data_IF_520563172844
#
_entry.id   IF_520563172844
#
_cell.length_a   1.000
_cell.length_b   1.000
_cell.length_c   1.000
_cell.angle_alpha   90.00
_cell.angle_beta   90.00
_cell.angle_gamma   90.00
#
_symmetry.space_group_name_H-M   'P 1'
#
loop_
_entity.id
_entity.type
_entity.pdbx_description
1 polymer ?
#
# COMPACT_ATOMS: atom_id res chain seq x y z
N UNK A 1 20.93 11.85 -18.19
CA UNK A 1 21.63 11.82 -16.97
C UNK A 1 20.90 12.13 -16.19
N UNK A 2 20.76 10.52 -15.28
CA UNK A 2 19.70 11.22 -14.09
C UNK A 2 19.97 11.35 -13.15
N UNK A 3 20.44 12.40 -12.23
CA UNK A 3 20.48 12.61 -10.73
C UNK A 3 20.52 11.44 -10.33
N UNK A 4 21.30 11.27 -9.30
CA UNK A 4 21.75 10.02 -7.96
C UNK A 4 20.86 10.80 -7.20
N UNK A 5 19.63 10.36 -6.75
CA UNK A 5 18.99 9.99 -5.73
C UNK A 5 19.27 10.03 -4.69
N UNK A 6 19.07 11.12 -3.54
CA UNK A 6 18.92 11.29 -2.10
C UNK A 6 18.31 10.09 -1.30
N UNK A 7 18.76 9.10 -1.53
CA UNK A 7 18.37 8.04 -0.84
C UNK A 7 19.50 7.49 0.21
N UNK A 8 18.64 7.88 1.29
CA UNK A 8 19.40 7.27 2.24
C UNK A 8 18.79 5.49 3.14
N UNK A 9 20.05 4.34 2.65
CA UNK A 9 19.74 3.51 3.43
C UNK A 9 19.65 2.87 4.89
N UNK A 10 19.52 4.12 5.49
CA UNK A 10 19.45 3.69 7.18
C UNK A 10 18.76 5.35 7.02
N UNK A 11 18.11 5.27 8.79
CA UNK A 11 17.72 6.53 9.04
C UNK A 11 17.51 6.04 10.83
N UNK A 12 17.05 7.11 11.57
CA UNK A 12 17.13 6.44 13.54
C UNK A 12 15.89 7.46 13.59
N UNK A 13 14.83 6.53 14.44
CA UNK A 13 13.51 7.01 14.78
C UNK A 13 13.63 7.01 16.72
N UNK A 14 12.76 7.83 16.85
CA UNK A 14 12.24 8.05 18.19
C UNK A 14 10.74 7.39 18.20
N UNK A 15 10.04 6.48 18.57
CA UNK A 15 9.07 5.58 18.45
C UNK A 15 8.31 7.08 19.11
N UNK A 16 8.62 7.72 20.07
CA UNK A 16 7.52 8.49 20.73
C UNK A 16 6.62 9.71 19.78
N UNK A 17 7.88 9.77 18.54
CA UNK A 17 7.52 11.26 17.65
C UNK A 17 5.85 10.10 16.99
N UNK A 18 5.85 9.01 16.75
CA UNK A 18 4.77 8.37 16.23
C UNK A 18 3.25 8.44 16.81
N UNK A 19 3.47 9.10 18.46
CA UNK A 19 2.58 8.74 19.53
C UNK A 19 2.05 10.38 19.54
N UNK A 20 3.09 11.36 19.62
CA UNK A 20 2.89 12.66 20.12
C UNK A 20 1.82 13.45 20.01
N UNK A 21 0.58 13.63 20.34
CA UNK A 21 -0.45 14.36 20.07
C UNK A 21 -0.16 15.74 19.31
N UNK A 22 -0.76 16.44 18.29
CA UNK A 22 -0.08 17.39 17.81
C UNK A 22 0.48 17.06 16.34
N UNK A 23 0.58 18.25 15.77
CA UNK A 23 1.52 18.54 14.38
C UNK A 23 0.51 17.79 13.54
N UNK A 24 1.06 17.90 12.19
CA UNK A 24 0.75 16.95 11.14
C UNK A 24 1.83 15.78 11.26
N UNK A 25 0.97 15.01 11.76
CA UNK A 25 1.34 13.37 11.67
C UNK A 25 1.93 13.12 10.06
N UNK A 26 2.89 12.19 10.43
CA UNK A 26 4.15 11.72 11.18
C UNK A 26 5.47 12.43 11.71
N UNK A 27 5.29 14.11 11.39
CA UNK A 27 5.95 14.65 12.05
C UNK A 27 7.25 14.69 13.14
N UNK A 28 8.48 14.53 12.81
CA UNK A 28 9.41 15.04 12.09
C UNK A 28 9.96 14.16 11.14
N UNK A 29 8.64 12.92 10.67
CA UNK A 29 9.12 11.89 9.86
C UNK A 29 8.21 11.99 8.79
N UNK A 30 8.88 11.65 7.40
CA UNK A 30 7.83 11.43 6.15
C UNK A 30 6.86 10.13 6.02
N UNK A 31 6.00 10.42 5.56
CA UNK A 31 4.89 9.21 5.64
C UNK A 31 5.55 7.84 5.01
N UNK A 32 6.71 7.56 4.04
CA UNK A 32 7.66 6.81 3.20
C UNK A 32 8.47 6.06 4.64
N UNK A 33 8.95 7.11 5.71
CA UNK A 33 9.87 6.32 6.88
C UNK A 33 8.44 6.04 8.05
N UNK A 34 7.65 6.50 8.09
CA UNK A 34 6.26 5.53 8.86
C UNK A 34 6.06 3.90 8.40
N UNK A 35 5.99 3.89 6.96
CA UNK A 35 5.64 3.13 6.60
C UNK A 35 7.22 1.89 6.46
N UNK A 36 8.09 2.45 6.55
CA UNK A 36 9.61 1.40 6.78
C UNK A 36 9.04 1.13 8.35
N UNK A 37 9.29 1.85 9.21
CA UNK A 37 8.94 1.52 10.54
C UNK A 37 8.22 0.54 10.56
N UNK A 38 7.09 0.85 10.15
CA UNK A 38 5.83 -0.24 10.33
C UNK A 38 6.27 -1.79 9.64
N UNK A 39 7.00 -1.28 8.61
CA UNK A 39 7.73 -2.76 7.86
C UNK A 39 8.84 -3.21 8.48
N UNK A 40 9.49 -3.00 9.31
CA UNK A 40 10.54 -2.98 10.22
C UNK A 40 10.27 -3.72 11.76
N UNK A 41 9.38 -3.95 11.97
CA UNK A 41 8.40 -3.96 13.07
C UNK A 41 7.64 -5.08 12.29
N UNK A 42 7.32 -5.34 11.27
CA UNK A 42 6.94 -6.85 10.78
C UNK A 42 7.93 -7.68 10.44
N UNK A 43 9.10 -6.99 9.95
CA UNK A 43 10.03 -7.40 9.69
C UNK A 43 10.76 -8.36 10.76
N UNK A 44 10.82 -7.72 12.09
CA UNK A 44 11.36 -8.30 13.35
C UNK A 44 10.37 -9.28 14.21
N UNK A 45 9.26 -8.79 13.69
CA UNK A 45 8.23 -9.55 14.41
C UNK A 45 7.86 -10.77 14.04
N UNK A 46 8.46 -11.25 13.21
CA UNK A 46 7.59 -12.76 12.11
C UNK A 46 8.19 -13.70 12.96
N UNK A 47 9.39 -13.69 13.88
CA UNK A 47 9.93 -14.55 14.76
C UNK A 47 9.44 -14.82 16.15
N UNK A 48 7.97 -13.94 16.02
CA UNK A 48 7.45 -13.72 17.21
C UNK A 48 6.26 -14.18 17.44
N UNK A 49 5.43 -15.61 17.08
CA UNK A 49 4.29 -16.26 17.01
C UNK A 49 4.06 -17.53 18.54
N UNK A 50 3.09 -17.26 18.77
CA UNK A 50 2.23 -18.30 19.77
C UNK A 50 1.34 -18.94 18.28
N UNK A 51 1.36 -20.57 18.19
CA UNK A 51 0.39 -21.00 17.91
C UNK A 51 -0.55 -21.42 18.83
N UNK A 52 -2.05 -21.23 18.77
CA UNK A 52 -3.32 -20.98 19.76
C UNK A 52 -3.99 -21.82 19.25
N UNK A 53 -4.69 -22.70 20.24
CA UNK A 53 -6.16 -23.59 19.65
C UNK A 53 -7.10 -22.73 18.87
N UNK A 54 -6.63 -21.38 18.62
CA UNK A 54 -8.28 -20.09 17.44
C UNK A 54 -7.55 -19.98 16.39
N UNK A 55 -5.96 -19.70 16.44
CA UNK A 55 -5.36 -19.45 15.27
C UNK A 55 -3.95 -19.02 15.70
N UNK A 56 -3.39 -18.06 15.49
CA UNK A 56 -1.67 -17.31 15.45
C UNK A 56 -2.17 -16.24 16.60
N UNK A 57 -1.48 -16.00 17.46
CA UNK A 57 -0.85 -14.68 18.37
C UNK A 57 0.08 -14.38 18.80
N UNK A 58 0.62 -13.22 18.48
CA UNK A 58 2.10 -12.65 18.31
C UNK A 58 2.15 -11.37 17.68
N UNK A 59 2.65 -10.48 16.83
CA UNK A 59 3.21 -9.54 16.99
C UNK A 59 2.31 -8.77 15.46
N UNK A 60 1.96 -10.03 14.52
CA UNK A 60 0.77 -9.69 13.43
C UNK A 60 -0.20 -8.94 13.76
N UNK A 61 -0.76 -9.98 14.32
CA UNK A 61 -1.90 -9.74 15.72
C UNK A 61 -2.64 -8.27 16.35
N UNK A 62 -0.95 -8.27 16.68
CA UNK A 62 -0.85 -6.34 17.05
C UNK A 62 -0.66 -5.44 16.63
N UNK A 63 0.18 -5.80 15.13
CA UNK A 63 0.45 -4.92 14.15
C UNK A 63 -1.15 -5.03 12.98
N UNK A 64 -1.95 -5.58 13.52
CA UNK A 64 -2.75 -5.54 12.41
C UNK A 64 -4.24 -5.41 13.01
N UNK A 65 -3.97 -4.51 14.42
CA UNK A 65 -4.70 -4.19 15.70
C UNK A 65 -6.27 -5.55 15.45
N UNK A 66 -5.78 -6.92 14.93
CA UNK A 66 -7.12 -7.87 14.80
C UNK A 66 -6.50 -9.18 14.96
N UNK A 67 -7.07 -10.16 15.90
CA UNK A 67 -7.24 -11.81 16.16
C UNK A 67 -6.90 -12.15 14.34
N UNK A 68 -5.79 -13.17 14.63
CA UNK A 68 -6.14 -14.13 13.68
C UNK A 68 -7.23 -14.72 13.43
N UNK A 69 -7.29 -15.68 12.76
CA UNK A 69 -8.16 -16.94 12.61
C UNK A 69 -7.13 -17.94 11.92
N UNK A 70 -7.35 -18.90 12.84
CA UNK A 70 -6.58 -20.27 11.28
C UNK A 70 -6.42 -19.56 9.77
N UNK A 71 -5.32 -19.68 9.44
CA UNK A 71 -5.16 -19.57 7.96
C UNK A 71 -4.66 -18.09 7.20
N UNK A 72 -4.94 -16.89 8.18
CA UNK A 72 -4.22 -16.08 8.34
C UNK A 72 -2.92 -15.76 8.30
N UNK A 73 -1.91 -15.19 7.40
CA UNK A 73 -0.43 -15.18 7.45
C UNK A 73 -0.30 -13.87 7.43
N UNK A 74 0.52 -13.16 8.56
CA UNK A 74 1.03 -11.54 7.86
C UNK A 74 0.15 -10.66 8.41
N UNK A 75 0.44 -9.23 8.22
CA UNK A 75 -0.40 -8.02 8.97
C UNK A 75 -1.13 -8.01 7.64
N UNK A 76 -2.46 -7.50 8.40
CA UNK A 76 -3.85 -6.76 8.08
C UNK A 76 -3.46 -5.64 6.68
N UNK A 77 -3.92 -5.61 5.53
CA UNK A 77 -3.52 -4.82 4.73
C UNK A 77 -3.68 -3.71 5.66
N UNK A 78 -2.96 -2.56 5.17
CA UNK A 78 -3.28 -0.64 5.51
C UNK A 78 -4.56 -0.46 4.48
N UNK A 79 -5.42 0.67 5.40
CA UNK A 79 -6.38 0.68 4.32
C UNK A 79 -6.42 2.66 4.51
N UNK A 80 -6.05 3.17 5.60
CA UNK A 80 -6.16 4.30 5.82
C UNK A 80 -4.82 5.05 6.13
N UNK A 81 -4.04 6.43 6.11
CA UNK A 81 -3.18 6.59 6.79
C UNK A 81 -3.53 6.71 8.72
N UNK A 82 -4.45 7.14 8.79
CA UNK A 82 -5.40 7.03 10.33
C UNK A 82 -5.44 5.41 11.15
N UNK A 83 -5.54 4.61 9.68
CA UNK A 83 -5.07 2.93 10.29
C UNK A 83 -3.70 2.47 10.41
N UNK A 84 -2.54 3.72 10.00
CA UNK A 84 -1.36 3.08 10.14
C UNK A 84 -0.78 3.98 11.20
N UNK A 85 -1.38 5.30 11.47
CA UNK A 85 -1.02 6.19 13.10
C UNK A 85 -1.32 4.61 14.06
N UNK A 86 -2.95 4.83 13.91
CA UNK A 86 -3.22 3.47 15.25
C UNK A 86 -2.78 2.65 15.51
N UNK A 87 -2.15 1.49 14.11
CA UNK A 87 -1.29 0.57 14.06
C UNK A 87 0.02 0.91 14.92
N UNK A 88 0.79 2.12 15.20
CA UNK A 88 1.93 2.54 16.15
C UNK A 88 1.81 2.68 17.05
N UNK A 89 0.28 3.23 17.53
CA UNK A 89 -0.53 3.42 18.96
C UNK A 89 -0.49 2.29 19.43
N UNK A 90 -1.27 1.17 18.57
CA UNK A 90 -1.66 -0.29 19.41
C UNK A 90 -0.03 -0.66 19.38
N UNK A 91 0.79 -0.56 18.57
CA UNK A 91 1.81 -1.57 18.46
C UNK A 91 2.86 -0.97 19.96
N UNK A 92 2.96 0.09 19.95
CA UNK A 92 3.82 0.50 21.01
C UNK A 92 2.82 0.87 22.65
N UNK A 93 1.79 1.09 22.66
CA UNK A 93 0.75 1.81 23.81
C UNK A 93 0.18 0.61 24.07
N UNK A 94 -0.31 -0.57 23.39
CA UNK A 94 -1.00 -1.39 24.14
C UNK A 94 -0.86 -2.22 25.03
N UNK A 95 -1.41 -2.37 25.94
CA UNK A 95 -1.38 -3.67 27.20
C UNK A 95 -1.32 -4.87 26.45
N UNK A 96 0.14 -5.26 25.94
CA UNK A 96 0.16 -6.89 25.92
C UNK A 96 -0.30 -8.01 26.92
N UNK A 97 -0.83 -8.74 27.07
CA UNK A 97 -1.24 -9.73 27.73
C UNK A 97 -0.24 -11.52 27.33
N UNK A 98 0.42 -10.97 26.44
CA UNK A 98 1.08 -12.04 25.43
C UNK A 98 2.58 -12.14 25.83
N UNK A 99 3.62 -12.70 26.58
CA UNK A 99 4.75 -12.84 27.01
C UNK A 99 5.42 -12.50 26.03
N UNK A 100 5.10 -13.27 24.38
CA UNK A 100 5.93 -13.10 23.39
C UNK A 100 5.98 -11.79 22.72
N UNK A 101 4.85 -11.06 22.64
CA UNK A 101 4.84 -9.81 21.95
C UNK A 101 5.74 -8.52 23.14
N UNK A 102 5.70 -8.88 24.55
CA UNK A 102 6.22 -8.21 25.62
C UNK A 102 7.50 -8.77 25.25
N UNK A 103 8.07 -10.10 24.82
CA UNK A 103 9.45 -9.89 24.44
C UNK A 103 9.85 -9.28 23.38
N UNK A 104 9.06 -9.24 22.23
CA UNK A 104 9.83 -8.74 20.70
C UNK A 104 9.88 -7.03 21.44
N UNK A 105 8.62 -6.14 22.11
CA UNK A 105 8.78 -5.20 22.46
C UNK A 105 10.39 -4.69 22.89
N UNK A 106 10.58 -5.50 24.40
CA UNK A 106 11.93 -5.63 24.84
C UNK A 106 12.93 -5.65 24.27
N UNK A 107 13.02 -6.84 23.22
CA UNK A 107 14.00 -7.23 22.72
C UNK A 107 14.42 -6.16 21.26
N UNK A 108 13.55 -5.44 20.81
CA UNK A 108 13.61 -4.74 19.68
C UNK A 108 13.43 -2.68 19.93
N UNK A 109 13.26 -2.72 21.48
CA UNK A 109 13.23 -1.42 21.68
C UNK A 109 11.84 -0.86 21.66
N UNK A 110 10.85 -1.34 20.98
CA UNK A 110 9.18 -0.99 20.79
C UNK A 110 8.41 -0.33 22.05
N UNK A 111 8.73 0.44 22.82
CA UNK A 111 8.60 1.34 23.67
C UNK A 111 8.23 2.88 23.63
N UNK A 112 7.98 3.69 24.08
CA UNK A 112 7.40 5.21 23.88
C UNK A 112 8.78 5.31 23.98
N UNK A 113 9.62 5.37 24.56
CA UNK A 113 10.80 6.20 24.48
C UNK A 113 12.02 5.45 23.64
N UNK A 114 11.68 4.39 22.81
CA UNK A 114 12.59 3.57 22.36
C UNK A 114 12.85 4.34 20.99
N UNK A 115 14.25 3.65 20.52
CA UNK A 115 14.98 4.14 19.32
C UNK A 115 15.45 3.46 18.79
N UNK A 116 15.40 3.00 17.02
CA UNK A 116 15.72 2.61 16.34
C UNK A 116 15.94 2.77 15.08
N UNK A 117 17.15 2.39 14.57
CA UNK A 117 17.40 2.54 13.08
C UNK A 117 17.23 1.50 12.43
N UNK A 118 16.31 1.96 11.33
CA UNK A 118 15.97 1.45 10.67
C UNK A 118 17.20 1.09 8.93
N UNK A 119 17.11 0.05 8.45
CA UNK A 119 18.15 -0.26 7.73
C UNK A 119 17.14 -0.34 6.15
N UNK A 120 16.43 0.75 5.48
CA UNK A 120 16.30 0.36 4.05
C UNK A 120 15.99 1.51 3.40
N UNK A 121 16.28 1.85 1.96
CA UNK A 121 15.90 3.00 0.70
C UNK A 121 14.98 3.76 1.18
N UNK A 122 15.40 5.24 1.67
CA UNK A 122 14.56 6.38 2.17
C UNK A 122 14.72 7.44 1.17
N UNK A 123 13.81 8.13 0.70
CA UNK A 123 14.10 9.75 0.42
C UNK A 123 14.75 10.66 1.29
N UNK A 124 15.99 11.17 1.32
CA UNK A 124 15.90 12.54 2.40
C UNK A 124 15.28 13.33 2.59
N UNK A 125 14.60 13.57 2.01
CA UNK A 125 13.73 15.18 2.15
C UNK A 125 11.95 14.32 2.10
N UNK A 126 11.04 15.61 1.61
CA UNK A 126 9.73 14.94 1.29
C UNK A 126 9.70 13.72 0.39
N UNK A 127 10.86 13.32 -0.57
CA UNK A 127 10.71 12.40 -1.24
C UNK A 127 9.63 12.12 -2.38
N UNK A 128 9.79 13.36 -2.72
CA UNK A 128 8.25 13.18 -3.69
C UNK A 128 8.99 13.53 -5.25
N UNK A 129 8.29 12.25 -5.76
CA UNK A 129 8.78 12.05 -6.90
C UNK A 129 7.26 12.57 -8.19
N UNK A 130 7.67 12.83 -9.21
CA UNK A 130 6.73 13.11 -10.25
C UNK A 130 5.80 11.52 -10.25
N UNK A 131 4.02 11.77 -10.44
CA UNK A 131 3.16 13.45 -10.38
C UNK A 131 3.50 14.29 -9.69
N UNK A 132 3.97 14.13 -8.05
CA UNK A 132 3.70 14.74 -7.01
C UNK A 132 4.96 15.95 -6.82
N UNK A 133 4.69 17.04 -6.19
CA UNK A 133 5.31 18.43 -6.24
C UNK A 133 5.83 18.20 -4.82
N UNK A 134 5.03 17.94 -3.69
CA UNK A 134 4.98 18.06 -2.53
C UNK A 134 5.04 17.59 -1.60
N UNK A 135 4.81 16.71 -0.61
CA UNK A 135 4.33 15.58 0.54
C UNK A 135 2.83 16.04 0.55
N UNK A 136 2.51 17.24 0.50
CA UNK A 136 1.06 17.59 1.01
C UNK A 136 0.25 16.63 -0.39
N UNK A 137 0.42 16.76 -1.59
CA UNK A 137 0.50 16.57 -2.47
C UNK A 137 0.31 14.75 -3.13
N UNK A 138 1.20 14.32 -2.24
CA UNK A 138 2.02 12.70 -2.21
C UNK A 138 0.53 12.32 -1.36
N UNK A 139 0.43 12.83 0.00
CA UNK A 139 -0.72 12.30 1.12
C UNK A 139 -2.09 12.40 0.87
N UNK A 140 -2.38 13.58 -0.16
CA UNK A 140 -3.79 14.16 -0.67
C UNK A 140 -3.85 12.82 -1.96
N UNK A 141 -2.89 12.41 -2.85
CA UNK A 141 -3.13 11.26 -3.84
C UNK A 141 -3.23 9.49 -3.14
N UNK A 142 -2.44 9.68 -1.93
CA UNK A 142 -2.30 8.62 -0.88
C UNK A 142 -3.92 8.51 -0.55
N UNK A 143 -3.82 9.03 0.40
CA UNK A 143 -5.26 9.41 0.60
C UNK A 143 -6.77 8.68 -0.47
N UNK A 144 -6.33 9.23 -1.38
CA UNK A 144 -7.36 9.34 -2.71
C UNK A 144 -7.23 7.60 -3.04
N UNK A 145 -6.55 7.02 -2.72
CA UNK A 145 -5.74 5.55 -3.21
C UNK A 145 -6.92 4.87 -2.75
N UNK A 146 -6.38 5.05 -0.96
CA UNK A 146 -7.29 4.31 -0.15
C UNK A 146 -8.21 4.27 0.55
N UNK A 147 -8.94 5.44 0.68
CA UNK A 147 -10.34 6.03 1.02
C UNK A 147 -10.99 6.28 -0.52
N UNK A 148 -11.69 5.80 -1.12
CA UNK A 148 -12.69 5.96 -2.00
C UNK A 148 -13.78 6.61 -1.49
N UNK A 149 -14.65 7.32 -2.17
CA UNK A 149 -15.51 8.20 -1.81
C UNK A 149 -16.38 7.03 -2.01
N UNK A 150 -17.08 7.37 -0.22
CA UNK A 150 -18.13 6.29 0.24
C UNK A 150 -19.50 6.23 -0.78
N UNK A 151 -19.98 7.04 -1.49
CA UNK A 151 -20.54 6.86 -2.01
C UNK A 151 -21.28 6.80 -3.35
N UNK A 152 -19.65 7.05 -4.17
CA UNK A 152 -19.63 6.60 -5.53
C UNK A 152 -19.53 5.49 -6.27
N UNK A 153 -20.12 4.08 -6.74
CA UNK A 153 -20.21 3.46 -7.07
C UNK A 153 -19.16 3.51 -8.30
N UNK A 154 -17.80 3.40 -8.56
CA UNK A 154 -17.07 4.03 -9.10
C UNK A 154 -16.93 2.42 -10.58
N UNK A 155 -17.52 2.80 -11.81
CA UNK A 155 -17.22 1.33 -12.72
C UNK A 155 -16.06 1.49 -12.87
N UNK A 156 -15.30 0.35 -13.31
CA UNK A 156 -13.34 0.47 -13.83
C UNK A 156 -13.62 0.58 -15.19
N UNK A 157 -12.53 0.71 -15.51
CA UNK A 157 -12.32 1.28 -17.25
C UNK A 157 -12.10 -0.01 -17.53
N UNK A 158 -11.24 -1.05 -16.99
CA UNK A 158 -10.83 -2.36 -17.29
C UNK A 158 -11.07 -3.31 -16.33
N UNK A 159 -11.86 -4.54 -17.19
CA UNK A 159 -12.36 -5.87 -16.16
C UNK A 159 -10.97 -6.27 -16.13
N UNK A 160 -11.13 -6.68 -14.99
CA UNK A 160 -9.32 -7.33 -14.31
C UNK A 160 -9.29 -8.86 -14.39
N UNK A 161 -10.83 -9.62 -14.27
CA UNK A 161 -11.25 -10.66 -14.39
C UNK A 161 -11.86 -10.94 -15.81
N UNK A 162 -11.17 -12.61 -16.44
CA UNK A 162 -11.53 -12.72 -18.19
C UNK A 162 -12.86 -13.60 -17.98
N UNK A 163 -13.12 -14.03 -16.21
CA UNK A 163 -14.54 -14.70 -16.30
C UNK A 163 -15.40 -14.19 -16.43
N UNK A 164 -15.34 -12.58 -15.59
CA UNK A 164 -16.59 -12.17 -15.35
C UNK A 164 -16.37 -10.11 -16.10
N UNK A 165 -17.52 -9.98 -16.73
CA UNK A 165 -17.19 -8.90 -17.70
C UNK A 165 -16.81 -7.28 -17.03
N UNK A 166 -17.19 -6.46 -17.39
CA UNK A 166 -17.15 -4.97 -16.96
C UNK A 166 -18.15 -4.52 -16.06
N UNK A 167 -19.44 -5.61 -16.34
CA UNK A 167 -20.27 -5.37 -15.50
C UNK A 167 -20.09 -5.86 -14.27
N UNK A 168 -18.89 -6.36 -14.05
CA UNK A 168 -18.75 -6.80 -12.40
C UNK A 168 -17.60 -6.10 -11.94
N UNK A 169 -17.14 -5.19 -12.50
CA UNK A 169 -15.69 -4.39 -12.59
C UNK A 169 -16.06 -3.30 -11.40
N UNK A 170 -16.89 -3.23 -10.43
CA UNK A 170 -16.84 -2.46 -9.55
C UNK A 170 -15.80 -2.02 -8.93
N UNK A 171 -15.15 -0.81 -8.87
CA UNK A 171 -13.97 -0.58 -7.54
C UNK A 171 -14.40 -0.86 -6.06
N UNK A 172 -13.68 -1.02 -5.65
CA UNK A 172 -13.80 -0.83 -4.08
C UNK A 172 -13.21 0.53 -3.25
N UNK A 173 -11.75 -0.56 -3.47
CA UNK A 173 -10.52 0.45 -2.16
C UNK A 173 -9.21 -0.12 -3.40
N UNK A 174 -8.21 0.37 -3.03
CA UNK A 174 -6.99 0.17 -2.51
C UNK A 174 -5.86 -0.35 -1.04
N UNK A 175 -5.89 -1.40 -1.49
CA UNK A 175 -4.83 -1.57 0.47
C UNK A 175 -3.20 -1.66 0.02
N UNK A 176 -2.60 -1.25 1.28
CA UNK A 176 -1.34 -1.84 1.34
C UNK A 176 -1.06 -2.82 2.31
N UNK A 177 -0.42 -3.89 1.45
CA UNK A 177 -0.22 -4.73 2.17
C UNK A 177 1.35 -4.82 2.56
N UNK A 178 1.86 -5.07 3.83
CA UNK A 178 3.42 -4.73 4.38
C UNK A 178 3.77 -6.04 4.47
N UNK A 179 5.06 -6.12 3.53
CA UNK A 179 6.10 -7.57 3.97
C UNK A 179 7.38 -7.32 4.31
N UNK A 180 8.14 -8.50 4.99
CA UNK A 180 9.76 -8.37 5.48
C UNK A 180 9.74 -7.23 4.15
N UNK A 181 10.14 -7.81 2.83
CA UNK A 181 10.60 -7.45 1.72
C UNK A 181 10.34 -6.62 0.95
N UNK A 182 9.31 -5.20 1.62
CA UNK A 182 8.48 -4.39 0.78
C UNK A 182 6.81 -4.44 0.87
N UNK A 183 6.55 -3.13 0.15
CA UNK A 183 5.31 -3.23 0.22
C UNK A 183 4.32 -3.65 -1.04
N UNK A 184 3.10 -3.90 -1.16
CA UNK A 184 2.17 -4.40 -2.37
C UNK A 184 1.12 -3.48 -2.23
N UNK A 185 0.84 -2.87 -3.43
CA UNK A 185 -0.70 -2.60 -3.47
C UNK A 185 -1.52 -3.30 -3.92
N UNK A 186 -2.93 -3.56 -3.49
CA UNK A 186 -3.94 -4.58 -4.22
C UNK A 186 -4.98 -3.27 -4.41
N UNK A 187 -5.48 -3.46 -5.72
CA UNK A 187 -6.54 -2.98 -5.99
C UNK A 187 -7.64 -4.10 -5.98
N UNK A 188 -8.78 -3.59 -5.13
CA UNK A 188 -10.12 -4.39 -4.92
C UNK A 188 -11.13 -4.00 -5.70
N UNK A 189 -11.99 -5.29 -6.19
CA UNK A 189 -13.27 -4.89 -7.03
C UNK A 189 -13.87 -6.07 -6.79
N UNK A 190 -15.01 -5.65 -7.41
CA UNK A 190 -16.50 -6.76 -7.23
C UNK A 190 -17.77 -6.66 -8.00
N UNK A 191 -18.80 -7.47 -7.92
CA UNK A 191 -19.96 -7.03 -7.97
C UNK A 191 -21.16 -6.04 -6.72
N UNK A 192 -21.66 -5.60 -6.88
CA UNK A 192 -22.18 -4.42 -6.33
C UNK A 192 -22.73 -4.75 -4.87
N UNK A 193 -22.04 -4.94 -3.88
CA UNK A 193 -22.42 -4.90 -2.86
C UNK A 193 -21.12 -5.18 -1.45
N UNK A 194 -21.36 -4.15 -1.07
CA UNK A 194 -20.27 -4.27 0.43
C UNK A 194 -20.80 -5.54 1.15
N UNK A 195 -22.13 -5.94 0.98
CA UNK A 195 -22.60 -7.19 1.71
C UNK A 195 -22.11 -8.32 1.06
N UNK A 196 -21.42 -9.49 2.08
CA UNK A 196 -21.70 -10.92 2.21
C UNK A 196 -21.60 -11.85 0.92
N UNK A 197 -22.78 -11.59 -0.59
CA UNK A 197 -22.91 -12.67 -1.63
C UNK A 197 -22.03 -12.01 -2.09
N UNK A 198 -21.49 -10.90 -2.54
CA UNK A 198 -20.85 -10.27 -3.73
C UNK A 198 -19.78 -10.83 -3.99
N UNK A 199 -19.45 -11.30 -4.96
CA UNK A 199 -18.06 -11.64 -5.55
C UNK A 199 -17.13 -10.50 -5.44
N UNK A 200 -15.62 -10.91 -5.40
CA UNK A 200 -14.95 -9.77 -4.53
C UNK A 200 -13.30 -10.23 -4.80
N UNK A 201 -12.59 -9.56 -5.69
CA UNK A 201 -11.23 -9.62 -6.15
C UNK A 201 -10.27 -8.87 -5.53
N UNK A 202 -9.21 -9.13 -5.32
CA UNK A 202 -8.04 -8.51 -5.34
C UNK A 202 -6.57 -8.93 -5.79
N UNK A 203 -6.42 -7.54 -6.73
CA UNK A 203 -5.26 -7.88 -7.84
C UNK A 203 -3.96 -6.88 -6.91
N UNK A 204 -2.93 -7.39 -7.34
CA UNK A 204 -1.70 -6.22 -7.02
C UNK A 204 -1.57 -5.53 -7.95
N UNK A 205 -1.31 -4.57 -7.84
CA UNK A 205 -1.02 -3.28 -9.14
C UNK A 205 0.29 -3.06 -8.89
N UNK A 206 0.74 -2.99 -7.79
CA UNK A 206 2.17 -2.78 -7.43
C UNK A 206 2.64 -3.17 -6.18
N UNK A 207 4.06 -3.55 -6.50
CA UNK A 207 4.66 -4.10 -5.50
C UNK A 207 6.18 -4.28 -5.46
N UNK A 208 6.90 -3.57 -4.72
CA UNK A 208 8.51 -2.61 -4.16
C UNK A 208 9.58 -3.84 -5.23
N UNK A 209 10.46 -3.56 -5.81
CA UNK A 209 10.84 -4.33 -6.81
C UNK A 209 12.38 -4.20 -6.25
N UNK A 210 13.09 -4.95 -5.92
CA UNK A 210 14.90 -4.67 -5.59
C UNK A 210 14.59 -3.49 -4.36
N UNK A 211 15.53 -2.72 -4.84
CA UNK A 211 15.68 -1.73 -3.83
C UNK A 211 14.72 -0.34 -3.90
N UNK A 212 13.14 -0.55 -4.63
CA UNK A 212 12.68 0.63 -4.73
C UNK A 212 12.18 0.98 -3.24
N UNK A 213 12.25 2.60 -3.01
CA UNK A 213 11.34 3.42 -2.20
C UNK A 213 9.84 2.93 -1.85
N UNK A 214 9.42 3.56 -0.91
CA UNK A 214 7.90 3.13 -0.68
C UNK A 214 7.34 4.08 -1.94
N UNK A 215 7.47 5.47 -1.86
CA UNK A 215 7.26 6.67 -2.56
C UNK A 215 6.99 6.06 -4.46
N UNK A 216 8.38 5.37 -4.62
CA UNK A 216 8.46 4.55 -6.30
C UNK A 216 7.75 3.77 -6.42
N UNK A 217 6.82 2.82 -5.28
CA UNK A 217 6.56 1.96 -5.44
C UNK A 217 4.62 2.55 -5.02
N UNK A 218 4.59 3.49 -4.48
CA UNK A 218 3.09 4.12 -4.72
C UNK A 218 3.23 4.97 -5.58
N UNK A 219 3.98 5.55 -6.35
CA UNK A 219 3.42 6.22 -7.86
C UNK A 219 3.66 5.53 -8.52
N UNK A 220 3.92 4.26 -8.88
CA UNK A 220 3.50 3.32 -9.87
C UNK A 220 2.40 2.79 -9.61
N UNK A 221 2.11 2.49 -7.94
CA UNK A 221 0.46 1.95 -7.96
C UNK A 221 -0.30 2.94 -8.34
N UNK A 222 -0.40 4.38 -7.97
CA UNK A 222 -1.31 5.89 -8.35
C UNK A 222 -1.64 5.28 -9.78
N UNK A 223 -0.54 5.42 -10.43
CA UNK A 223 -0.33 5.58 -11.85
C UNK A 223 -1.54 4.45 -12.61
N UNK A 224 -1.23 2.91 -12.52
CA UNK A 224 -1.86 2.11 -12.61
C UNK A 224 -3.53 2.36 -11.94
N UNK A 225 -3.61 2.53 -11.06
CA UNK A 225 -5.05 2.59 -10.17
C UNK A 225 -5.58 3.65 -11.43
N UNK A 226 -5.33 4.74 -11.71
CA UNK A 226 -5.97 5.66 -12.35
C UNK A 226 -5.92 5.43 -14.20
N UNK A 227 -4.69 5.06 -14.52
CA UNK A 227 -5.70 3.90 -15.75
C UNK A 227 -6.44 2.57 -16.01
N UNK A 228 -6.15 1.75 -14.53
CA UNK A 228 -7.89 0.79 -14.75
C UNK A 228 -9.18 1.61 -14.35
N UNK A 229 -8.74 2.55 -13.13
CA UNK A 229 -10.69 2.68 -13.09
C UNK A 229 -10.91 3.66 -13.63
N UNK A 230 -10.06 4.92 -14.01
CA UNK A 230 -10.61 6.04 -14.76
C UNK A 230 -10.00 6.48 -16.20
N UNK A 231 -9.62 5.32 -16.85
CA UNK A 231 -8.81 5.13 -18.23
C UNK A 231 -7.56 6.41 -18.34
N UNK A 232 -7.28 7.37 -17.55
CA UNK A 232 -5.87 7.76 -17.40
C UNK A 232 -4.50 6.89 -17.89
N UNK A 233 -4.44 6.67 -19.15
CA UNK A 233 -3.14 6.07 -19.37
C UNK A 233 -1.97 6.66 -19.53
N UNK A 234 -0.73 7.08 -19.26
CA UNK A 234 0.03 7.92 -19.68
C UNK A 234 0.63 7.27 -21.46
N UNK A 235 1.32 8.10 -21.57
CA UNK A 235 2.16 8.37 -23.11
C UNK A 235 3.07 6.67 -22.91
N UNK A 236 3.51 6.21 -21.66
CA UNK A 236 4.72 5.06 -21.90
C UNK A 236 3.53 4.26 -21.34
N UNK A 237 2.37 3.98 -21.62
CA UNK A 237 1.35 2.65 -21.12
C UNK A 237 1.49 2.03 -19.14
N UNK A 238 0.96 1.35 -19.13
CA UNK A 238 1.08 1.07 -17.75
C UNK A 238 1.79 0.29 -17.29
N UNK A 239 2.50 0.16 -16.02
CA UNK A 239 3.36 -1.33 -15.73
C UNK A 239 2.68 -2.28 -14.69
N UNK A 240 1.95 -3.26 -15.25
CA UNK A 240 1.13 -4.13 -14.33
C UNK A 240 1.78 -5.36 -14.28
N UNK A 241 3.20 -5.38 -14.21
CA UNK A 241 4.16 -6.32 -14.47
C UNK A 241 3.55 -7.16 -13.18
N UNK A 242 3.59 -6.64 -11.95
CA UNK A 242 3.09 -6.73 -10.40
C UNK A 242 2.16 -7.65 -10.81
N UNK A 243 1.07 -7.49 -11.42
CA UNK A 243 -0.10 -8.62 -11.84
C UNK A 243 -0.14 -9.23 -11.85
N UNK A 244 0.47 -9.69 -12.70
CA UNK A 244 0.64 -11.38 -13.29
C UNK A 244 1.54 -12.00 -12.49
N UNK A 245 0.77 -13.61 -12.12
CA UNK A 245 1.90 -14.22 -12.06
C UNK A 245 2.73 -15.47 -13.10
N UNK A 246 3.59 -15.88 -12.41
CA UNK A 246 4.67 -16.64 -13.80
C UNK A 246 3.62 -17.59 -14.47
N UNK A 247 2.62 -17.96 -14.55
CA UNK A 247 1.49 -18.84 -15.02
C UNK A 247 0.00 -17.87 -15.71
N UNK A 248 -0.22 -16.52 -15.34
CA UNK A 248 -1.52 -15.99 -15.81
C UNK A 248 -1.63 -15.07 -16.93
N UNK A 249 -0.87 -15.80 -17.98
CA UNK A 249 -1.06 -15.20 -19.31
C UNK A 249 -2.36 -15.12 -19.82
N UNK A 250 -3.47 -15.80 -20.04
CA UNK A 250 -4.69 -15.45 -20.21
C UNK A 250 -5.29 -14.37 -20.10
N UNK A 251 -4.85 -13.74 -18.52
CA UNK A 251 -5.54 -12.66 -17.98
C UNK A 251 -4.70 -11.77 -18.39
N UNK A 252 -3.74 -11.55 -18.72
CA UNK A 252 -2.71 -10.53 -19.11
C UNK A 252 -3.18 -10.43 -20.67
N UNK A 253 -3.08 -11.28 -21.55
CA UNK A 253 -3.37 -11.21 -22.82
C UNK A 253 -5.22 -10.31 -23.34
N UNK A 254 -5.90 -10.83 -21.97
CA UNK A 254 -7.26 -10.03 -22.03
C UNK A 254 -7.48 -8.59 -21.06
N UNK A 255 -6.20 -8.16 -20.32
CA UNK A 255 -6.68 -6.82 -19.85
C UNK A 255 -5.66 -5.66 -20.97
N UNK A 256 -4.29 -6.01 -21.51
CA UNK A 256 -3.57 -5.80 -22.47
C UNK A 256 -4.50 -5.57 -23.54
N UNK A 257 -5.38 -6.21 -24.31
CA UNK A 257 -6.50 -6.39 -25.23
C UNK A 257 -7.52 -4.87 -24.88
N UNK A 258 -7.69 -5.08 -23.76
CA UNK A 258 -8.44 -3.94 -23.46
C UNK A 258 -7.59 -2.31 -23.47
N UNK A 259 -6.63 -2.52 -23.08
CA UNK A 259 -5.57 -1.59 -22.77
C UNK A 259 -5.46 -0.76 -24.36
N UNK A 260 -5.28 -2.01 -25.16
CA UNK A 260 -4.97 -1.14 -26.25
C UNK A 260 -5.73 -0.53 -27.06
N UNK A 261 -7.14 -0.95 -26.90
CA UNK A 261 -8.53 -0.70 -27.47
C UNK A 261 -8.56 0.90 -27.02
N UNK A 262 -8.50 0.72 -25.44
CA UNK A 262 -8.74 1.97 -24.97
C UNK A 262 -7.60 2.96 -25.25
N UNK A 263 -6.22 2.82 -25.87
CA UNK A 263 -5.37 3.88 -26.23
C UNK A 263 -5.88 4.18 -27.90
N UNK A 264 -5.95 3.22 -28.79
CA UNK A 264 -6.51 3.64 -29.84
C UNK A 264 -7.70 4.34 -30.16
N UNK A 265 -8.42 4.10 -29.44
CA UNK A 265 -9.70 5.25 -28.92
C UNK A 265 -9.55 6.58 -28.62
N UNK A 266 -8.08 6.54 -28.12
CA UNK A 266 -7.95 8.11 -27.20
C UNK A 266 -6.93 8.46 -28.45
N UNK A 267 -6.15 7.76 -29.45
CA UNK A 267 -5.53 8.78 -30.36
C UNK A 267 -6.64 9.10 -31.48
N UNK A 268 -7.78 8.34 -31.96
CA UNK A 268 -8.88 9.16 -32.30
C UNK A 268 -9.18 10.09 -31.92
N UNK A 269 -9.00 11.05 -30.42
CA UNK A 269 -9.37 12.09 -30.09
C UNK A 269 -8.04 12.90 -29.95
N UNK A 270 -7.28 13.42 -30.92
CA UNK A 270 -5.89 14.10 -30.95
C UNK A 270 -6.21 15.73 -30.16
N UNK A 271 -6.41 15.62 -28.86
CA UNK A 271 -6.38 16.84 -28.14
C UNK A 271 -6.37 16.92 -26.59
N UNK A 272 -6.46 15.75 -25.97
CA UNK A 272 -5.89 16.00 -24.80
C UNK A 272 -4.86 14.75 -24.32
N UNK A 273 -3.57 15.71 -23.91
CA UNK A 273 -2.45 15.46 -22.89
C UNK A 273 -1.27 16.04 -23.72
N UNK A 274 -1.61 17.28 -23.11
CA UNK A 274 -0.13 18.22 -22.27
C UNK A 274 -0.17 18.07 -20.82
N UNK A 275 0.75 18.11 -20.06
CA UNK A 275 0.93 17.41 -18.79
C UNK A 275 -0.71 17.91 -17.70
N UNK A 276 -0.57 17.01 -16.83
CA UNK A 276 -1.29 17.51 -15.92
C UNK A 276 -1.18 18.46 -14.89
N UNK A 277 -2.27 19.21 -14.29
CA UNK A 277 -2.06 20.22 -13.11
C UNK A 277 -1.46 21.49 -13.49
N UNK A 278 -2.42 22.51 -14.02
CA UNK A 278 -2.35 23.94 -13.27
C UNK A 278 -2.84 24.58 -11.89
#
# INVERSE_FOLDING_TARGET
MTETKDIQSRFKVSLIEFLRPGHSWPYPYTIEQAFQVLRWMTATGAEYRADTRWGDQGVFEVLSMKPSCRGFSGVYPITSLADLQHRFHYAILSKSENPIVEKWRRDHDILPDGKATILYPVHRDWGVREPFKNQAEFEKALAELLEPPKDQKLQMAVALNSVHGKETATYHDVQIKIRPSGFAFMLRYGDVGRNEFGSRWDEVIASTRGNETFIETAVRAYTNYHGLVFRTIPRGGLDLDDMWGSYDTATKKFVNAQLAKMTEDKEATLEDAAPAFR
#
